data_IF_981480531914
#
_entry.id   IF_981480531914
#
_cell.length_a   1.000
_cell.length_b   1.000
_cell.length_c   1.000
_cell.angle_alpha   90.00
_cell.angle_beta   90.00
_cell.angle_gamma   90.00
#
_symmetry.space_group_name_H-M   'P 1'
#
loop_
_entity.id
_entity.type
_entity.pdbx_description
1 polymer ?
#
# COMPACT_ATOMS: atom_id res chain seq x y z
N UNK A 1 17.95 -19.12 12.16
CA UNK A 1 17.16 -19.30 11.27
C UNK A 1 16.43 -20.58 10.89
N UNK A 2 15.82 -21.19 10.34
CA UNK A 2 15.38 -22.56 10.08
C UNK A 2 16.33 -22.94 8.91
N UNK A 3 16.56 -22.31 8.04
CA UNK A 3 17.02 -22.71 6.65
C UNK A 3 18.78 -22.92 7.13
N UNK A 4 19.41 -21.86 7.69
CA UNK A 4 20.91 -21.96 8.23
C UNK A 4 21.18 -23.20 8.72
N UNK A 5 20.21 -23.10 10.50
CA UNK A 5 20.66 -24.45 11.22
C UNK A 5 20.24 -25.59 10.30
N UNK A 6 19.27 -26.00 9.52
CA UNK A 6 19.12 -27.27 8.81
C UNK A 6 20.50 -27.42 7.73
N UNK A 7 20.52 -26.42 6.76
CA UNK A 7 21.43 -26.47 5.84
C UNK A 7 22.69 -26.68 6.28
N UNK A 8 23.43 -26.02 7.09
CA UNK A 8 24.52 -25.89 8.02
C UNK A 8 25.44 -24.59 6.78
N UNK A 9 24.63 -24.02 6.07
CA UNK A 9 24.99 -22.52 5.06
C UNK A 9 24.52 -21.49 5.36
N UNK A 10 25.05 -20.13 5.23
CA UNK A 10 24.32 -19.05 5.58
C UNK A 10 23.14 -18.40 4.70
N UNK A 11 22.40 -17.95 4.62
CA UNK A 11 20.69 -17.90 3.92
C UNK A 11 21.33 -17.37 2.99
N UNK A 12 22.21 -16.27 2.46
CA UNK A 12 22.51 -15.90 0.85
C UNK A 12 23.58 -17.20 0.62
N UNK A 13 24.30 -17.96 0.86
CA UNK A 13 24.62 -19.35 0.27
C UNK A 13 23.93 -20.24 -0.30
N UNK A 14 22.34 -20.59 0.32
CA UNK A 14 21.22 -21.17 -0.05
C UNK A 14 20.95 -20.74 -0.68
N UNK A 15 20.31 -19.76 -1.49
CA UNK A 15 19.75 -18.95 -1.69
C UNK A 15 20.41 -19.01 -3.71
N UNK A 16 21.77 -18.81 -3.20
CA UNK A 16 22.38 -18.80 -4.46
C UNK A 16 22.95 -20.35 -5.17
N UNK A 17 23.10 -20.87 -4.04
CA UNK A 17 22.90 -22.59 -4.41
C UNK A 17 21.91 -23.18 -4.70
N UNK A 18 20.87 -22.64 -4.20
CA UNK A 18 19.54 -23.89 -4.76
C UNK A 18 18.57 -23.01 -5.67
N UNK A 19 18.56 -21.65 -5.67
CA UNK A 19 17.57 -20.83 -6.27
C UNK A 19 18.46 -20.16 -7.20
N UNK A 20 19.21 -19.13 -6.99
CA UNK A 20 19.58 -18.13 -8.09
C UNK A 20 20.38 -18.90 -9.28
N UNK A 21 21.13 -19.93 -8.87
CA UNK A 21 22.06 -20.21 -10.12
C UNK A 21 21.59 -21.27 -10.18
N UNK A 22 20.51 -22.36 -9.91
CA UNK A 22 19.75 -23.07 -11.11
C UNK A 22 18.30 -22.37 -11.61
N UNK A 23 18.19 -21.15 -11.37
CA UNK A 23 17.38 -20.39 -12.29
C UNK A 23 17.63 -19.15 -13.20
N UNK A 24 18.99 -19.35 -13.17
CA UNK A 24 20.45 -18.76 -14.17
C UNK A 24 19.73 -17.20 -13.72
N UNK A 25 19.57 -17.16 -12.69
CA UNK A 25 19.27 -15.43 -11.48
C UNK A 25 20.33 -14.94 -11.73
N UNK A 26 21.24 -14.19 -12.43
CA UNK A 26 22.84 -13.62 -12.25
C UNK A 26 23.00 -12.46 -11.67
N UNK A 27 22.03 -11.44 -11.83
CA UNK A 27 21.62 -10.45 -11.25
C UNK A 27 20.97 -10.05 -10.37
N UNK A 28 20.31 -11.58 -9.23
CA UNK A 28 20.05 -11.56 -8.24
C UNK A 28 21.10 -12.01 -7.33
N UNK A 29 20.32 -10.87 -5.81
CA UNK A 29 21.42 -11.65 -4.58
C UNK A 29 20.92 -11.03 -3.30
N UNK A 30 21.76 -11.81 -2.13
CA UNK A 30 21.26 -11.30 -0.87
C UNK A 30 22.56 -10.47 -0.57
N UNK A 31 22.10 -8.90 -0.30
CA UNK A 31 23.17 -8.23 -0.08
C UNK A 31 23.78 -8.39 1.20
N UNK A 32 25.23 -8.33 1.16
CA UNK A 32 26.16 -9.01 2.71
C UNK A 32 25.76 -7.42 3.59
N UNK A 33 25.63 -6.40 2.92
CA UNK A 33 25.81 -4.75 3.96
C UNK A 33 24.45 -4.20 3.02
N UNK A 34 23.18 -3.82 3.81
CA UNK A 34 22.59 -2.84 3.10
C UNK A 34 22.88 -1.49 2.34
N UNK A 35 24.14 -0.92 3.39
CA UNK A 35 24.61 0.03 3.21
C UNK A 35 25.36 0.14 1.93
N UNK A 36 25.91 -1.03 1.78
CA UNK A 36 26.51 -0.75 0.49
C UNK A 36 26.16 -1.04 -0.27
N UNK A 37 26.01 -0.65 -1.65
CA UNK A 37 25.21 -0.43 -2.96
C UNK A 37 26.27 -1.21 -4.40
N UNK A 38 25.79 -2.08 -4.47
CA UNK A 38 26.32 -2.73 -5.87
C UNK A 38 26.42 -1.98 -6.73
N UNK A 39 27.04 -2.20 -7.88
CA UNK A 39 26.89 -1.61 -9.56
C UNK A 39 25.66 -1.88 -10.13
N UNK A 40 24.91 -0.74 -10.20
CA UNK A 40 23.70 -0.67 -10.90
C UNK A 40 22.47 -0.53 -10.31
N UNK A 41 22.75 -0.70 -8.73
CA UNK A 41 21.57 -0.24 -8.05
C UNK A 41 20.69 1.02 -7.92
N UNK A 42 19.55 0.67 -8.57
CA UNK A 42 18.91 2.29 -8.93
C UNK A 42 18.76 2.77 -6.98
N UNK A 43 18.95 4.65 -7.34
CA UNK A 43 18.25 5.16 -6.23
C UNK A 43 16.73 5.28 -6.13
N UNK A 44 16.25 5.50 -4.70
CA UNK A 44 14.97 4.86 -4.24
C UNK A 44 14.55 6.62 -3.91
N UNK A 45 13.21 6.26 -4.13
CA UNK A 45 12.58 7.60 -3.90
C UNK A 45 11.58 7.54 -3.76
N UNK A 46 11.12 8.61 -2.79
CA UNK A 46 9.76 8.49 -2.02
C UNK A 46 9.28 10.41 -1.54
N UNK A 47 7.75 10.44 -1.24
CA UNK A 47 7.20 11.30 -0.99
C UNK A 47 7.32 11.95 0.43
N UNK A 48 8.15 12.48 0.98
CA UNK A 48 8.59 13.44 2.18
C UNK A 48 7.64 12.86 2.88
N UNK A 49 6.58 13.79 2.77
CA UNK A 49 4.86 13.44 3.35
C UNK A 49 4.18 13.20 2.79
N UNK A 50 3.00 12.68 3.25
CA UNK A 50 1.55 12.34 2.72
C UNK A 50 0.70 13.46 1.49
N UNK A 51 1.34 14.58 1.51
CA UNK A 51 0.46 15.82 0.17
C UNK A 51 1.45 16.12 0.03
N UNK A 52 3.13 15.89 -0.15
CA UNK A 52 3.79 16.51 -1.39
C UNK A 52 3.76 15.88 -2.64
N UNK A 53 3.95 16.21 -3.57
CA UNK A 53 3.60 16.27 -5.06
C UNK A 53 5.59 15.96 -5.85
N UNK A 54 6.01 15.90 -5.23
CA UNK A 54 7.91 16.02 -5.61
C UNK A 54 8.13 15.14 -4.85
N UNK A 55 8.90 14.16 -5.46
CA UNK A 55 9.66 12.53 -4.72
C UNK A 55 10.86 13.63 -4.36
N UNK A 56 11.36 13.06 -3.51
CA UNK A 56 13.15 13.41 -2.53
C UNK A 56 13.90 11.85 -2.73
N UNK A 57 14.64 11.68 -2.78
CA UNK A 57 15.69 10.94 -2.58
C UNK A 57 15.37 10.13 -1.00
N UNK A 58 15.56 8.94 -0.90
CA UNK A 58 15.20 8.31 0.50
C UNK A 58 16.23 8.42 1.29
N UNK A 59 17.72 9.15 0.96
CA UNK A 59 19.30 9.20 1.50
C UNK A 59 19.15 10.91 2.26
N UNK A 60 17.71 11.75 1.74
CA UNK A 60 17.80 12.67 2.44
C UNK A 60 16.62 13.01 3.37
N UNK A 61 16.01 12.12 3.63
CA UNK A 61 14.99 11.82 4.90
C UNK A 61 15.40 11.97 6.27
N UNK A 62 15.26 13.09 7.35
CA UNK A 62 15.34 13.15 8.19
C UNK A 62 14.87 11.60 9.37
N UNK A 63 14.38 11.15 8.75
CA UNK A 63 13.92 10.12 9.43
C UNK A 63 13.56 8.83 8.40
N UNK A 64 14.31 8.21 8.14
CA UNK A 64 13.91 6.93 7.15
C UNK A 64 13.67 5.94 8.13
N UNK A 65 12.33 5.26 7.85
CA UNK A 65 11.81 4.10 8.62
C UNK A 65 12.92 3.09 8.90
N UNK A 66 13.16 3.39 10.04
CA UNK A 66 14.74 2.89 10.63
C UNK A 66 15.24 1.44 10.53
N UNK A 67 14.28 0.84 10.51
CA UNK A 67 13.97 -0.38 10.05
C UNK A 67 14.92 -1.60 9.64
N UNK A 68 15.13 -0.78 8.05
CA UNK A 68 15.50 -1.12 6.80
C UNK A 68 16.92 -0.93 6.92
N UNK A 69 17.46 0.29 7.30
CA UNK A 69 18.94 0.59 7.65
C UNK A 69 19.48 -0.07 8.43
N UNK A 70 19.18 -0.36 9.30
CA UNK A 70 19.28 -0.78 10.86
C UNK A 70 19.48 -2.18 11.21
N UNK A 71 18.99 -2.99 10.13
CA UNK A 71 18.26 -4.31 10.26
C UNK A 71 19.20 -5.10 9.35
N UNK A 72 20.15 -5.97 9.15
CA UNK A 72 20.57 -7.15 8.28
C UNK A 72 19.51 -8.55 8.35
N UNK A 73 17.98 -7.70 8.59
CA UNK A 73 17.43 -8.95 8.44
C UNK A 73 17.01 -9.84 7.11
N UNK A 74 17.05 -11.19 7.04
CA UNK A 74 16.71 -11.21 5.95
C UNK A 74 15.48 -12.46 5.90
N UNK A 75 15.05 -13.18 5.11
CA UNK A 75 13.79 -14.25 4.88
C UNK A 75 12.70 -13.18 4.78
N UNK A 76 12.29 -12.23 5.35
CA UNK A 76 11.06 -11.93 4.89
C UNK A 76 11.13 -10.51 3.65
N UNK A 77 12.42 -10.68 3.20
CA UNK A 77 12.82 -9.83 1.99
C UNK A 77 13.82 -9.44 1.77
N UNK A 78 14.55 -8.08 0.97
CA UNK A 78 15.50 -7.83 0.53
C UNK A 78 16.51 -8.57 -0.66
N UNK A 79 16.18 -9.09 -1.40
CA UNK A 79 16.65 -9.65 -2.34
C UNK A 79 17.12 -8.71 -3.17
N UNK A 80 17.71 -8.32 -3.81
CA UNK A 80 17.49 -7.04 -5.18
C UNK A 80 17.89 -8.13 -6.25
N UNK A 81 17.31 -7.88 -7.24
CA UNK A 81 17.07 -8.35 -8.20
C UNK A 81 16.93 -7.89 -9.23
N UNK A 82 16.42 -8.04 -11.17
CA UNK A 82 16.06 -7.50 -12.05
C UNK A 82 14.86 -8.30 -12.54
N UNK A 83 13.86 -7.30 -13.57
CA UNK A 83 12.71 -8.16 -13.83
C UNK A 83 13.09 -9.13 -14.97
N UNK A 84 14.00 -9.22 -15.37
CA UNK A 84 14.75 -10.74 -16.11
C UNK A 84 14.66 -11.29 -15.89
N UNK A 85 15.69 -11.69 -14.48
CA UNK A 85 15.90 -12.44 -13.60
C UNK A 85 14.83 -12.90 -12.85
N UNK A 86 13.57 -12.10 -12.32
CA UNK A 86 12.25 -12.33 -11.91
C UNK A 86 11.70 -13.36 -13.01
N UNK A 87 11.85 -13.38 -14.04
CA UNK A 87 10.94 -14.01 -15.64
C UNK A 87 11.38 -15.62 -15.05
N UNK A 88 12.87 -15.30 -14.91
CA UNK A 88 14.09 -16.83 -15.08
C UNK A 88 13.23 -17.57 -13.46
N UNK A 89 12.94 -17.02 -12.84
CA UNK A 89 12.86 -17.33 -11.32
C UNK A 89 11.15 -18.05 -11.42
N UNK A 90 10.42 -17.31 -12.15
CA UNK A 90 9.11 -17.92 -12.24
C UNK A 90 8.39 -19.15 -13.51
N UNK A 91 9.61 -18.81 -14.42
CA UNK A 91 9.39 -20.32 -15.05
C UNK A 91 10.32 -21.17 -14.65
N UNK A 92 11.37 -21.10 -13.61
CA UNK A 92 12.19 -22.39 -13.05
C UNK A 92 10.82 -22.87 -11.98
N UNK A 93 9.95 -21.68 -11.70
CA UNK A 93 9.49 -22.43 -10.41
C UNK A 93 7.91 -23.02 -11.00
N UNK A 94 7.51 -22.85 -12.08
CA UNK A 94 6.47 -23.14 -12.46
C UNK A 94 6.66 -24.27 -13.92
N UNK A 95 7.86 -24.44 -14.22
CA UNK A 95 7.98 -25.41 -14.62
C UNK A 95 8.28 -27.01 -13.78
N UNK A 96 8.38 -26.91 -12.39
CA UNK A 96 8.85 -27.62 -11.74
C UNK A 96 10.46 -27.71 -11.34
N UNK A 97 11.14 -26.95 -12.16
CA UNK A 97 12.73 -26.78 -11.73
C UNK A 97 13.28 -26.19 -10.49
N UNK A 98 12.59 -25.24 -9.78
CA UNK A 98 13.07 -25.14 -8.58
C UNK A 98 11.88 -26.15 -6.99
N UNK A 99 11.25 -26.74 -7.75
CA UNK A 99 10.28 -27.26 -6.42
C UNK A 99 9.25 -28.32 -7.35
N UNK A 100 8.96 -29.07 -6.94
CA UNK A 100 8.44 -30.32 -7.20
C UNK A 100 6.93 -29.91 -6.67
N UNK A 101 5.89 -31.03 -8.11
CA UNK A 101 4.65 -30.73 -8.08
C UNK A 101 3.78 -30.19 -7.19
N UNK A 102 4.31 -30.80 -6.03
CA UNK A 102 3.53 -31.46 -5.03
C UNK A 102 3.46 -30.24 -4.25
N UNK A 103 4.82 -29.70 -3.81
CA UNK A 103 5.62 -28.52 -3.23
C UNK A 103 4.92 -27.25 -3.61
N UNK A 104 5.07 -27.14 -4.90
CA UNK A 104 4.36 -25.71 -5.47
C UNK A 104 3.24 -25.91 -5.00
N UNK A 105 1.76 -26.92 -5.30
CA UNK A 105 0.73 -27.25 -5.20
C UNK A 105 0.49 -26.45 -3.78
N UNK A 106 1.14 -27.32 -2.97
CA UNK A 106 1.32 -26.89 -1.19
C UNK A 106 1.50 -25.50 -1.34
N UNK A 107 2.35 -24.72 -1.80
CA UNK A 107 2.65 -23.43 -1.73
C UNK A 107 1.30 -22.59 -1.97
N UNK A 108 0.58 -22.85 -3.11
CA UNK A 108 -0.07 -22.20 -4.14
C UNK A 108 -2.03 -22.51 -3.43
N UNK A 109 -1.66 -23.70 -1.91
CA UNK A 109 -2.79 -23.28 -1.33
C UNK A 109 -3.56 -22.72 -0.38
N UNK A 110 -4.25 -22.16 0.11
CA UNK A 110 -4.75 -21.25 1.40
C UNK A 110 -4.72 -22.19 2.23
N UNK A 111 -3.70 -21.03 3.19
CA UNK A 111 -3.18 -21.59 4.38
C UNK A 111 -4.96 -21.60 5.69
N UNK A 112 -5.12 -22.86 5.87
CA UNK A 112 -6.40 -23.30 7.51
C UNK A 112 -5.78 -22.91 8.75
N UNK A 113 -6.54 -22.27 9.40
CA UNK A 113 -5.77 -21.72 10.73
C UNK A 113 -6.63 -23.15 11.81
N UNK A 114 -5.79 -23.34 12.94
CA UNK A 114 -6.20 -24.24 13.76
C UNK A 114 -7.91 -24.18 14.33
N UNK A 115 -8.52 -23.30 13.89
CA UNK A 115 -10.15 -23.25 13.78
C UNK A 115 -10.41 -23.45 13.03
N UNK A 116 -10.06 -23.64 11.70
CA UNK A 116 -10.98 -24.50 10.31
C UNK A 116 -10.69 -23.29 9.37
N UNK A 117 -10.80 -22.01 9.86
CA UNK A 117 -10.92 -20.81 9.09
C UNK A 117 -9.57 -20.78 7.95
N UNK A 118 -9.99 -20.37 6.63
CA UNK A 118 -9.21 -19.93 5.50
C UNK A 118 -8.28 -18.56 5.92
N UNK A 119 -6.95 -18.62 5.71
CA UNK A 119 -6.47 -16.98 5.45
C UNK A 119 -7.04 -16.10 4.68
N UNK A 120 -7.84 -15.39 5.04
CA UNK A 120 -8.15 -14.33 4.17
C UNK A 120 -8.37 -12.70 3.92
N UNK A 121 -7.84 -11.69 3.44
CA UNK A 121 -7.93 -10.25 3.15
C UNK A 121 -8.37 -9.95 1.83
N UNK A 122 -8.95 -8.22 2.04
CA UNK A 122 -9.19 -7.47 1.17
C UNK A 122 -8.55 -6.75 0.53
N UNK A 123 -8.27 -6.91 -1.05
CA UNK A 123 -7.38 -5.77 -1.68
C UNK A 123 -8.05 -5.04 -2.60
N UNK A 124 -8.48 -3.83 -2.74
CA UNK A 124 -9.44 -3.44 -3.86
C UNK A 124 -10.69 -4.41 -4.26
N UNK A 125 -11.28 -4.44 -3.36
CA UNK A 125 -12.26 -5.66 -2.58
C UNK A 125 -12.58 -6.64 -3.37
N UNK A 126 -11.24 -7.26 -4.09
CA UNK A 126 -10.86 -8.87 -4.03
C UNK A 126 -10.77 -9.75 -2.44
N UNK A 127 -11.40 -10.74 -2.20
CA UNK A 127 -11.17 -11.55 -1.30
C UNK A 127 -9.80 -11.77 -2.51
N UNK A 128 -8.24 -12.17 -0.90
CA UNK A 128 -7.35 -12.75 -1.24
C UNK A 128 -6.83 -13.95 -0.12
N UNK A 129 -6.91 -14.80 -0.41
CA UNK A 129 -6.09 -15.98 0.50
C UNK A 129 -4.78 -15.59 -0.18
N UNK A 130 -4.15 -16.90 1.41
CA UNK A 130 -2.60 -16.85 1.30
C UNK A 130 -2.07 -17.83 1.67
N UNK A 131 -1.36 -18.56 1.03
CA UNK A 131 -0.02 -19.90 1.08
C UNK A 131 0.99 -19.18 1.64
N UNK A 132 2.16 -20.05 1.24
CA UNK A 132 3.48 -20.01 2.09
C UNK A 132 4.01 -18.80 0.90
N UNK A 133 4.08 -17.86 1.12
CA UNK A 133 4.60 -16.96 0.49
C UNK A 133 3.76 -16.38 -0.69
N UNK A 134 2.43 -16.67 -0.86
CA UNK A 134 2.03 -16.56 -1.98
C UNK A 134 0.55 -15.74 -1.70
N UNK A 135 0.06 -14.66 -2.28
CA UNK A 135 -1.65 -14.01 -2.74
C UNK A 135 -2.24 -14.53 -3.81
N UNK A 136 -3.34 -14.97 -3.61
CA UNK A 136 -3.81 -15.74 -4.22
C UNK A 136 -5.43 -15.60 -4.51
N UNK A 137 -6.02 -14.92 -5.53
CA UNK A 137 -7.48 -14.90 -6.13
C UNK A 137 -7.79 -15.58 -7.25
N UNK A 138 -9.13 -15.56 -7.04
CA UNK A 138 -9.46 -15.86 -8.78
C UNK A 138 -10.41 -14.94 -9.26
N UNK A 139 -9.71 -14.16 -10.30
CA UNK A 139 -10.19 -12.91 -11.42
C UNK A 139 -11.57 -14.17 -12.44
N UNK A 140 -12.92 -13.91 -12.30
CA UNK A 140 -13.43 -14.52 -12.96
C UNK A 140 -13.25 -14.35 -14.51
N UNK A 141 -12.67 -12.84 -14.63
CA UNK A 141 -12.62 -12.45 -16.00
C UNK A 141 -11.02 -13.06 -16.78
N UNK A 142 -10.02 -13.34 -15.66
CA UNK A 142 -8.78 -13.53 -16.04
C UNK A 142 -8.40 -15.11 -15.71
N UNK A 143 -9.03 -15.64 -14.51
CA UNK A 143 -8.41 -17.03 -13.93
C UNK A 143 -7.72 -16.54 -12.90
N UNK A 144 -7.24 -18.19 -12.41
CA UNK A 144 -6.04 -18.29 -11.18
C UNK A 144 -4.88 -17.27 -10.96
N UNK A 145 -4.86 -15.76 -10.23
CA UNK A 145 -4.01 -15.18 -9.94
C UNK A 145 -3.42 -15.39 -8.62
N UNK A 146 -1.87 -15.55 -8.62
CA UNK A 146 -1.10 -15.61 -7.81
C UNK A 146 0.25 -14.84 -7.61
N UNK A 147 0.44 -14.40 -6.68
CA UNK A 147 1.52 -12.68 -6.57
C UNK A 147 1.65 -12.87 -5.29
N UNK A 148 2.73 -11.53 -5.10
CA UNK A 148 3.26 -11.36 -3.92
C UNK A 148 3.85 -9.54 -4.58
N UNK A 149 3.63 -9.20 -3.18
CA UNK A 149 4.26 -7.58 -3.36
C UNK A 149 5.28 -7.51 -2.74
N UNK A 150 5.91 -6.27 -2.93
CA UNK A 150 7.19 -5.88 -1.83
C UNK A 150 6.83 -4.58 -1.82
N UNK A 151 7.33 -4.12 -0.22
CA UNK A 151 7.30 -2.48 -0.10
C UNK A 151 8.50 -1.81 0.82
N UNK A 152 9.45 -1.64 0.68
CA UNK A 152 10.14 -0.75 1.37
C UNK A 152 10.03 1.24 0.91
N UNK A 153 10.36 1.50 1.96
CA UNK A 153 10.55 3.17 1.95
C UNK A 153 11.16 3.25 0.75
N UNK A 154 11.10 4.02 -0.40
CA UNK A 154 11.10 4.20 -1.71
C UNK A 154 11.36 3.22 -2.39
N UNK A 155 10.30 2.17 -2.40
CA UNK A 155 10.53 0.94 -3.84
C UNK A 155 8.75 0.41 -3.54
N UNK A 156 8.59 -0.25 -4.36
CA UNK A 156 7.34 -1.26 -4.63
C UNK A 156 7.65 -1.90 -5.60
N UNK A 157 6.92 -3.02 -5.60
CA UNK A 157 7.30 -4.28 -6.10
C UNK A 157 5.96 -5.36 -6.52
N UNK A 158 5.82 -5.87 -7.92
CA UNK A 158 4.87 -7.15 -7.57
C UNK A 158 5.59 -7.83 -8.45
N UNK A 159 5.65 -9.15 -7.86
CA UNK A 159 5.45 -10.36 -8.55
C UNK A 159 4.03 -10.74 -8.90
N UNK A 160 3.29 -11.35 -10.38
CA UNK A 160 1.83 -11.77 -10.42
C UNK A 160 2.14 -12.94 -11.26
N UNK A 161 1.49 -14.03 -11.82
CA UNK A 161 1.30 -14.87 -12.25
C UNK A 161 -0.14 -15.66 -12.50
N UNK A 162 -0.56 -15.37 -13.36
CA UNK A 162 -1.70 -16.04 -14.28
C UNK A 162 -1.28 -17.60 -14.37
N UNK A 163 -1.94 -18.84 -13.55
CA UNK A 163 -1.75 -20.09 -13.95
C UNK A 163 -2.17 -20.52 -15.21
N UNK A 164 -3.60 -20.05 -14.97
CA UNK A 164 -4.81 -20.76 -16.25
C UNK A 164 -3.97 -20.25 -17.55
N UNK A 165 -3.88 -18.76 -17.85
CA UNK A 165 -3.33 -18.65 -18.68
C UNK A 165 -2.07 -18.50 -19.40
N UNK A 166 -0.53 -19.14 -18.10
CA UNK A 166 0.40 -18.60 -18.45
C UNK A 166 1.21 -17.30 -18.54
N UNK A 167 0.72 -16.60 -18.21
CA UNK A 167 0.85 -15.01 -18.12
C UNK A 167 1.72 -14.69 -16.81
N UNK A 168 2.73 -13.79 -16.84
CA UNK A 168 3.47 -13.49 -15.90
C UNK A 168 3.49 -11.54 -15.88
N UNK A 169 3.12 -10.78 -14.94
CA UNK A 169 3.54 -9.84 -14.71
C UNK A 169 4.46 -9.40 -13.78
N UNK A 170 5.61 -8.45 -13.71
CA UNK A 170 6.05 -8.27 -13.16
C UNK A 170 6.93 -6.53 -12.94
N UNK A 171 6.40 -6.22 -11.76
CA UNK A 171 6.52 -4.63 -11.87
C UNK A 171 7.34 -3.97 -10.91
N UNK A 172 8.65 -3.73 -11.47
CA UNK A 172 9.39 -3.01 -10.13
C UNK A 172 9.65 -1.31 -10.33
N UNK A 173 9.68 -1.32 -8.82
CA UNK A 173 9.49 0.57 -9.19
C UNK A 173 10.08 1.23 -7.75
N UNK A 174 11.54 2.09 -8.08
CA UNK A 174 12.34 3.05 -7.27
C UNK A 174 11.45 4.16 -6.50
N UNK A 175 9.77 4.21 -6.74
CA UNK A 175 9.05 4.74 -6.01
C UNK A 175 8.20 3.89 -4.97
N UNK A 176 8.81 4.83 -3.75
CA UNK A 176 7.47 4.96 -2.59
C UNK A 176 5.82 4.54 -2.85
N UNK A 177 5.01 4.08 -2.74
CA UNK A 177 3.53 4.31 -2.70
C UNK A 177 3.19 3.81 -3.95
N UNK A 178 3.81 3.52 -5.20
CA UNK A 178 3.31 2.93 -6.07
C UNK A 178 1.81 2.19 -6.17
N UNK A 179 1.19 2.63 -6.94
CA UNK A 179 0.29 1.20 -7.17
C UNK A 179 0.12 0.07 -7.64
N UNK A 180 1.08 -0.47 -7.33
CA UNK A 180 1.41 -1.76 -8.10
C UNK A 180 0.62 -2.72 -8.07
N UNK A 181 -0.62 -2.87 -7.15
CA UNK A 181 -1.74 -4.10 -7.69
C UNK A 181 -2.81 -3.75 -8.59
N UNK A 182 -3.36 -2.50 -8.74
CA UNK A 182 -4.38 -1.68 -9.52
C UNK A 182 -3.42 -1.55 -10.83
N UNK A 183 -2.33 -1.26 -10.82
CA UNK A 183 -1.67 -1.36 -12.32
C UNK A 183 -1.45 -2.72 -12.89
N UNK A 184 -0.88 -3.75 -11.97
CA UNK A 184 -1.05 -5.21 -12.03
C UNK A 184 -1.92 -5.91 -12.94
N UNK A 185 -3.19 -5.44 -12.08
CA UNK A 185 -4.88 -5.98 -12.26
C UNK A 185 -4.81 -5.12 -13.59
N UNK A 186 -4.73 -3.86 -14.13
CA UNK A 186 -4.99 -3.25 -15.81
C UNK A 186 -4.08 -3.68 -16.69
N UNK A 187 -2.75 -4.48 -16.45
CA UNK A 187 -2.00 -5.24 -17.14
C UNK A 187 -2.68 -6.71 -17.60
N UNK A 188 -3.33 -7.14 -16.95
CA UNK A 188 -3.42 -8.39 -17.15
C UNK A 188 -4.99 -8.22 -17.75
N UNK A 189 -6.03 -7.37 -17.35
CA UNK A 189 -6.87 -6.97 -18.37
C UNK A 189 -6.28 -6.59 -20.02
N UNK A 190 -5.29 -5.69 -19.87
CA UNK A 190 -4.69 -5.57 -21.34
C UNK A 190 -4.48 -6.88 -21.70
N UNK A 191 -3.79 -7.77 -21.51
CA UNK A 191 -3.00 -8.61 -22.25
C UNK A 191 -4.27 -9.43 -22.15
N UNK A 192 -5.64 -9.42 -22.00
CA UNK A 192 -6.28 -10.81 -22.49
C UNK A 192 -7.68 -9.92 -23.02
N UNK A 193 -6.93 -8.39 -23.74
CA UNK A 193 -7.93 -7.75 -24.36
C UNK A 193 -9.35 -7.01 -23.67
N UNK A 194 -9.50 -7.25 -22.56
CA UNK A 194 -10.30 -6.45 -21.97
C UNK A 194 -10.43 -5.13 -21.55
N UNK A 195 -11.84 -4.43 -21.40
CA UNK A 195 -11.70 -3.24 -20.75
C UNK A 195 -11.00 -2.95 -19.01
N UNK A 196 -10.11 -1.81 -18.98
CA UNK A 196 -9.20 -1.52 -18.07
C UNK A 196 -9.34 -0.68 -17.07
N UNK A 197 -8.95 -0.02 -16.26
CA UNK A 197 -9.09 0.97 -15.18
C UNK A 197 -7.46 1.24 -15.15
N UNK A 198 -6.99 2.67 -15.36
CA UNK A 198 -5.71 2.91 -14.84
C UNK A 198 -5.88 3.79 -13.58
N UNK A 199 -5.16 3.48 -12.60
CA UNK A 199 -5.09 4.24 -11.54
C UNK A 199 -5.07 5.45 -11.56
N UNK A 200 -5.75 6.34 -10.77
CA UNK A 200 -5.77 7.94 -11.33
C UNK A 200 -4.98 8.40 -9.89
N UNK A 201 -4.79 9.57 -9.99
CA UNK A 201 -3.82 10.56 -8.51
C UNK A 201 -4.57 10.46 -7.70
N UNK A 202 -4.40 10.34 -6.53
CA UNK A 202 -4.78 10.28 -5.26
C UNK A 202 -4.99 11.87 -4.86
N UNK A 203 -6.47 12.82 -5.33
CA UNK A 203 -6.49 13.89 -4.50
C UNK A 203 -6.16 14.43 -3.68
N UNK A 204 -6.32 13.81 -2.51
CA UNK A 204 -6.17 14.13 -1.00
C UNK A 204 -4.50 14.46 -1.14
N UNK A 205 -3.04 13.60 -1.84
CA UNK A 205 -2.33 14.62 -1.85
C UNK A 205 -2.04 15.96 -2.85
N UNK A 206 -2.90 15.92 -4.10
CA UNK A 206 -2.29 17.29 -4.53
C UNK A 206 -3.60 18.32 -3.70
N UNK A 207 -4.35 18.32 -2.85
CA UNK A 207 -5.05 19.18 -2.75
C UNK A 207 -4.42 19.50 -1.01
N UNK A 208 -3.82 18.30 -0.48
CA UNK A 208 -2.91 18.83 0.51
C UNK A 208 -1.80 19.54 0.25
N UNK A 209 -1.04 19.33 -0.94
CA UNK A 209 -0.26 20.10 -1.40
C UNK A 209 -0.35 21.25 -1.75
N UNK A 210 -2.00 21.77 -2.49
CA UNK A 210 -2.22 23.39 -2.57
C UNK A 210 -2.57 23.91 -1.59
N UNK A 211 -2.98 23.34 0.11
CA UNK A 211 -3.22 24.04 0.74
C UNK A 211 -1.62 24.40 1.90
N UNK A 212 -0.72 23.19 1.61
CA UNK A 212 0.71 23.48 2.42
C UNK A 212 1.20 24.45 1.50
N UNK A 213 0.81 24.72 -0.06
CA UNK A 213 1.84 25.72 -0.43
C UNK A 213 0.86 27.28 -0.48
N UNK A 214 -0.21 27.28 1.01
CA UNK A 214 -0.69 28.72 0.86
C UNK A 214 -2.03 29.02 -0.58
N UNK A 215 -2.58 28.03 -1.36
CA UNK A 215 -3.21 28.56 -2.85
C UNK A 215 -4.53 27.66 -1.93
N UNK A 216 -5.27 28.46 -0.99
CA UNK A 216 -6.56 27.94 -0.60
C UNK A 216 -7.86 27.98 -1.76
N UNK A 217 -7.94 28.58 -2.48
CA UNK A 217 -8.62 29.24 -3.69
C UNK A 217 -8.56 28.04 -4.71
N UNK A 218 -7.13 27.72 -5.28
CA UNK A 218 -7.00 26.70 -5.96
C UNK A 218 -7.78 24.91 -5.58
N UNK A 219 -6.93 24.89 -3.82
CA UNK A 219 -7.27 23.91 -3.18
C UNK A 219 -9.17 23.57 -3.15
N UNK A 220 -10.03 24.87 -3.16
CA UNK A 220 -11.66 24.56 -3.04
C UNK A 220 -11.62 24.51 -4.73
N UNK A 221 -10.91 25.05 -5.55
CA UNK A 221 -11.27 24.64 -6.69
C UNK A 221 -11.30 23.17 -7.39
N UNK A 222 -10.35 22.61 -6.99
CA UNK A 222 -10.11 20.67 -7.20
C UNK A 222 -11.05 20.48 -6.79
N UNK A 223 -11.80 20.63 -5.45
CA UNK A 223 -12.75 19.78 -5.26
C UNK A 223 -13.90 20.00 -5.69
N UNK A 224 -14.48 21.37 -6.28
CA UNK A 224 -15.55 21.58 -6.97
C UNK A 224 -15.29 20.61 -8.17
N UNK A 225 -14.18 21.09 -9.47
CA UNK A 225 -13.46 19.91 -10.14
C UNK A 225 -13.87 19.00 -10.01
N UNK A 226 -13.23 17.80 -9.17
CA UNK A 226 -13.71 16.46 -8.65
C UNK A 226 -15.13 16.23 -8.99
N UNK A 227 -15.62 17.14 -8.19
CA UNK A 227 -17.02 16.69 -7.63
C UNK A 227 -18.35 16.75 -9.47
N UNK A 228 -17.69 17.28 -10.26
CA UNK A 228 -18.20 17.55 -11.30
C UNK A 228 -17.46 16.24 -12.10
N UNK A 229 -16.31 15.91 -12.20
CA UNK A 229 -15.51 14.82 -12.99
C UNK A 229 -14.81 13.94 -11.84
N UNK A 230 -15.26 12.71 -11.52
CA UNK A 230 -14.84 11.92 -10.60
C UNK A 230 -13.47 11.53 -11.10
N UNK A 231 -13.48 11.39 -12.43
CA UNK A 231 -12.59 10.35 -13.45
C UNK A 231 -10.98 10.86 -13.47
N UNK A 232 -10.76 11.68 -12.81
CA UNK A 232 -9.09 12.46 -12.78
C UNK A 232 -8.18 11.78 -11.84
N UNK A 233 -9.71 11.57 -10.55
CA UNK A 233 -8.61 11.37 -9.19
C UNK A 233 -9.18 10.61 -8.34
N UNK A 234 -8.93 9.53 -7.39
CA UNK A 234 -9.37 9.00 -6.60
C UNK A 234 -9.39 9.83 -5.20
N UNK A 235 -10.09 9.83 -4.58
CA UNK A 235 -10.82 10.19 -3.77
C UNK A 235 -11.28 8.91 -2.52
N UNK A 236 -10.72 8.42 -1.36
CA UNK A 236 -11.10 8.00 -0.34
C UNK A 236 -11.18 9.02 1.09
N UNK A 237 -12.09 8.21 1.55
CA UNK A 237 -12.64 8.57 3.49
C UNK A 237 -11.16 8.85 4.06
N UNK A 238 -10.39 7.25 3.74
CA UNK A 238 -9.35 7.12 4.68
C UNK A 238 -7.99 7.99 3.96
N UNK A 239 -8.03 8.63 3.06
CA UNK A 239 -6.84 9.55 2.61
C UNK A 239 -7.19 10.51 2.84
N UNK A 240 -8.18 11.30 2.99
CA UNK A 240 -8.37 12.68 3.48
C UNK A 240 -8.52 12.48 4.93
N UNK A 241 -8.97 11.65 5.41
CA UNK A 241 -8.94 11.73 7.29
C UNK A 241 -7.35 11.84 7.54
N UNK A 242 -6.61 10.39 6.89
CA UNK A 242 -5.39 10.71 6.86
C UNK A 242 -4.75 12.24 6.83
N UNK A 243 -4.67 12.54 5.90
CA UNK A 243 -4.40 13.87 5.66
C UNK A 243 -4.79 15.06 6.89
N UNK A 244 -6.01 14.72 7.20
CA UNK A 244 -6.49 16.21 8.30
C UNK A 244 -5.69 16.01 9.60
N UNK A 245 -5.62 14.50 9.49
CA UNK A 245 -4.81 14.60 10.98
C UNK A 245 -3.17 14.69 11.27
N UNK A 246 -2.57 14.72 9.46
CA UNK A 246 -1.20 14.95 9.41
C UNK A 246 -0.99 16.15 9.60
N UNK A 247 -1.84 17.25 8.81
CA UNK A 247 -1.80 18.53 9.12
C UNK A 247 -1.87 18.30 10.89
N UNK A 248 -3.34 18.07 11.59
CA UNK A 248 -2.81 18.13 13.08
C UNK A 248 -2.12 18.13 13.77
N UNK A 249 -1.61 16.27 13.39
CA UNK A 249 0.05 16.34 14.21
C UNK A 249 1.38 17.14 13.78
N UNK A 250 1.11 18.03 12.95
CA UNK A 250 1.93 19.14 12.08
C UNK A 250 1.92 20.35 12.73
N UNK A 251 0.83 20.78 13.72
CA UNK A 251 0.34 21.84 14.18
C UNK A 251 -0.25 22.65 13.21
N UNK A 252 -0.57 22.39 12.13
CA UNK A 252 -1.30 23.27 11.19
C UNK A 252 -2.65 22.97 11.20
N UNK A 253 -3.00 24.17 11.82
CA UNK A 253 -4.58 23.31 12.54
C UNK A 253 -5.50 24.10 11.43
N UNK A 254 -5.44 25.35 11.23
CA UNK A 254 -6.40 25.58 9.80
C UNK A 254 -6.37 24.90 8.45
N UNK A 255 -5.19 24.03 7.94
CA UNK A 255 -5.21 23.19 6.85
C UNK A 255 -6.17 21.89 7.46
N UNK A 256 -5.78 21.47 8.00
CA UNK A 256 -6.58 20.10 9.24
C UNK A 256 -8.01 20.35 8.77
N UNK A 257 -8.42 21.86 9.64
CA UNK A 257 -10.21 21.90 9.57
C UNK A 257 -10.39 22.19 8.29
N UNK A 258 -9.39 22.64 6.99
CA UNK A 258 -10.00 22.79 6.17
C UNK A 258 -9.96 21.43 4.96
N UNK A 259 -9.24 20.74 5.27
CA UNK A 259 -9.20 18.98 4.57
C UNK A 259 -10.45 18.50 5.30
N UNK A 260 -10.59 18.49 6.68
CA UNK A 260 -11.84 17.91 7.14
C UNK A 260 -12.91 18.71 6.67
N UNK A 261 -13.53 20.04 6.50
CA UNK A 261 -14.34 20.87 5.54
C UNK A 261 -14.81 19.92 4.07
N UNK A 262 -13.57 19.90 3.08
CA UNK A 262 -13.42 19.03 1.81
C UNK A 262 -14.00 17.62 2.02
N UNK A 263 -13.36 16.76 3.10
CA UNK A 263 -13.85 15.46 3.47
C UNK A 263 -15.31 15.57 3.43
N UNK A 264 -15.67 16.56 4.40
CA UNK A 264 -17.39 16.15 4.85
C UNK A 264 -18.40 16.39 3.06
N UNK A 265 -17.40 17.48 2.06
CA UNK A 265 -17.90 17.69 1.49
C UNK A 265 -17.84 16.63 -0.28
N UNK A 266 -17.31 16.07 0.30
CA UNK A 266 -16.82 14.30 -0.65
C UNK A 266 -17.41 13.21 -0.10
N UNK A 267 -17.71 13.19 1.32
CA UNK A 267 -18.49 12.32 1.95
C UNK A 267 -19.59 12.52 2.53
N UNK A 268 -20.55 12.73 2.14
CA UNK A 268 -21.75 13.61 3.39
C UNK A 268 -22.35 13.00 4.35
N UNK A 269 -21.80 11.52 3.79
CA UNK A 269 -22.82 10.24 4.98
C UNK A 269 -21.55 9.94 5.70
N UNK A 270 -20.45 9.58 5.52
CA UNK A 270 -19.66 9.62 6.72
C UNK A 270 -19.53 10.10 8.16
N UNK A 271 -20.22 9.16 8.96
CA UNK A 271 -20.04 9.46 10.22
C UNK A 271 -18.43 9.63 10.75
N UNK A 272 -17.54 8.68 10.13
CA UNK A 272 -16.17 8.57 10.56
C UNK A 272 -15.27 10.17 10.22
N UNK A 273 -15.68 10.86 9.19
CA UNK A 273 -15.30 12.04 8.96
C UNK A 273 -16.11 12.83 10.07
N UNK A 274 -17.36 13.22 10.10
CA UNK A 274 -17.22 14.03 10.93
C UNK A 274 -17.41 14.13 12.44
N UNK A 275 -16.69 12.54 13.40
CA UNK A 275 -16.31 12.23 14.46
C UNK A 275 -14.82 12.85 14.08
N UNK A 276 -13.97 12.47 13.37
CA UNK A 276 -12.78 13.46 13.05
C UNK A 276 -12.86 14.49 13.16
N UNK A 277 -13.74 15.16 12.34
CA UNK A 277 -13.51 16.67 12.15
C UNK A 277 -13.76 17.17 13.52
N UNK A 278 -14.40 16.52 14.11
CA UNK A 278 -15.18 17.18 15.69
C UNK A 278 -13.94 16.83 16.43
N UNK A 279 -13.37 16.10 16.66
CA UNK A 279 -12.24 15.50 17.12
C UNK A 279 -11.34 17.21 16.62
N UNK A 280 -10.87 17.64 15.39
CA UNK A 280 -9.77 18.12 15.25
C UNK A 280 -10.10 19.89 15.76
N UNK A 281 -11.58 19.84 15.76
CA UNK A 281 -12.40 21.09 16.13
C UNK A 281 -12.10 21.28 17.51
N UNK A 282 -12.58 20.25 18.29
CA UNK A 282 -12.08 20.38 20.11
C UNK A 282 -10.70 20.79 20.09
N UNK A 283 -9.62 19.97 19.16
CA UNK A 283 -8.33 20.26 19.63
C UNK A 283 -8.14 21.66 19.10
N UNK A 284 -8.81 22.35 18.42
CA UNK A 284 -8.59 23.94 17.68
C UNK A 284 -9.37 24.73 18.80
N UNK A 285 -9.82 24.04 19.75
CA UNK A 285 -10.76 25.10 20.84
C UNK A 285 -11.79 25.52 20.28
N UNK A 286 -12.50 24.80 19.03
CA UNK A 286 -13.97 25.57 18.29
C UNK A 286 -15.07 24.22 19.30
N UNK A 287 -15.28 24.31 20.18
CA UNK A 287 -15.97 23.47 21.45
C UNK A 287 -17.35 23.30 20.63
N UNK A 288 -18.25 24.77 19.97
CA UNK A 288 -19.61 24.38 19.54
C UNK A 288 -19.49 23.86 18.41
N UNK A 289 -18.38 24.17 17.32
CA UNK A 289 -18.68 23.53 16.03
C UNK A 289 -18.23 21.74 15.97
N UNK A 290 -17.37 21.43 17.60
CA UNK A 290 -17.42 20.19 17.19
C UNK A 290 -18.58 19.61 17.69
N UNK A 291 -19.17 19.69 19.01
CA UNK A 291 -20.78 19.64 19.14
C UNK A 291 -21.26 19.15 18.14
N UNK A 292 -21.69 19.82 17.50
CA UNK A 292 -22.24 19.68 16.06
C UNK A 292 -22.12 18.91 14.80
N UNK A 293 -20.67 18.74 14.60
CA UNK A 293 -19.90 17.51 14.35
C UNK A 293 -19.94 16.06 14.96
N UNK A 294 -19.96 16.42 15.81
CA UNK A 294 -20.06 14.78 16.92
C UNK A 294 -21.71 14.43 16.78
N UNK A 295 -22.93 15.34 16.90
CA UNK A 295 -23.99 15.57 16.93
C UNK A 295 -24.52 14.35 15.50
N UNK A 296 -24.25 15.09 14.38
CA UNK A 296 -24.28 14.61 13.04
C UNK A 296 -23.12 13.10 12.68
N UNK A 297 -22.29 12.92 13.30
CA UNK A 297 -21.86 11.79 13.51
C UNK A 297 -22.10 10.53 14.10
N UNK A 298 -23.14 10.76 14.88
CA UNK A 298 -23.93 9.94 16.07
C UNK A 298 -25.18 9.60 15.27
N UNK A 299 -26.06 10.63 14.68
CA UNK A 299 -27.23 11.08 13.99
C UNK A 299 -26.86 9.72 12.45
N UNK A 300 -25.75 9.79 12.27
CA UNK A 300 -25.29 9.26 10.53
C UNK A 300 -25.26 7.88 11.33
N UNK A 301 -24.25 7.57 12.06
CA UNK A 301 -23.88 6.23 13.12
C UNK A 301 -24.39 6.36 14.58
N UNK A 302 -25.21 5.70 14.60
CA UNK A 302 -26.09 5.53 16.18
C UNK A 302 -25.35 4.37 16.91
N UNK A 303 -24.56 3.53 16.64
CA UNK A 303 -22.90 2.70 17.00
C UNK A 303 -22.22 3.15 17.53
N UNK A 304 -21.89 4.79 17.08
CA UNK A 304 -20.50 5.73 17.41
C UNK A 304 -20.02 5.70 18.56
N UNK A 305 -20.29 4.65 19.79
CA UNK A 305 -19.43 4.88 21.03
C UNK A 305 -18.64 5.92 21.22
N UNK A 306 -18.08 5.97 20.17
CA UNK A 306 -17.13 7.21 20.42
C UNK A 306 -17.75 8.60 20.52
N UNK A 307 -18.43 8.52 19.62
CA UNK A 307 -18.88 10.46 19.40
C UNK A 307 -20.31 10.27 20.60
N UNK A 308 -20.55 9.19 21.06
CA UNK A 308 -21.54 9.41 22.16
C UNK A 308 -20.87 10.17 23.30
N UNK A 309 -19.85 9.07 23.92
CA UNK A 309 -19.02 9.66 25.21
C UNK A 309 -18.67 10.96 24.99
N UNK A 310 -17.83 11.55 23.96
CA UNK A 310 -17.22 12.84 23.67
C UNK A 310 -18.54 13.55 23.72
N UNK A 311 -19.43 13.74 23.17
CA UNK A 311 -20.96 14.71 23.38
C UNK A 311 -21.46 15.10 25.05
N UNK A 312 -21.61 13.92 25.20
CA UNK A 312 -21.85 13.98 26.99
C UNK A 312 -21.04 14.63 27.74
N UNK A 313 -19.73 14.01 27.64
CA UNK A 313 -18.95 15.09 28.38
C UNK A 313 -18.68 16.52 28.16
N UNK A 314 -19.29 17.17 26.34
CA UNK A 314 -19.20 18.22 26.15
C UNK A 314 -20.25 19.36 26.82
N UNK A 315 -21.31 18.33 27.04
CA UNK A 315 -22.51 19.16 27.24
C UNK A 315 -22.79 18.92 28.85
N UNK A 316 -21.66 18.32 29.27
CA UNK A 316 -21.60 18.11 30.50
C UNK A 316 -21.42 19.55 31.44
N UNK A 317 -21.94 20.43 31.45
CA UNK A 317 -21.45 21.61 32.43
C UNK A 317 -20.66 21.57 33.79
#
# INVERSE_FOLDING_TARGET
MIIEKISGISYAAYLDKNIFKPAKMKNSFVPVNRQIKEKNEVALYTYPNFYSTNFVNTTTLQDPFLISTKSNFYGNGGIVSTASDLQKYQNAVFSNQLLGKKELEEALTATILNDGKKVTYTIDGKEISYGLGWGMFTDESNGKIVFHDGSVTGLASMLAHNIDKNQTVILLSNTGNCPVFSIVNAVFQLLNNKPYVMPTQNLSRVYGSLLESGNKEKANQLIQDYLKDKSKYEATERDFNRLGYQFLRSQKNDNSLETFKAAIIIFPTSSNIFDSYGEALLQCGKKEEAIKMYQKSVELNPNNENGKKVLSSLLKK
#
